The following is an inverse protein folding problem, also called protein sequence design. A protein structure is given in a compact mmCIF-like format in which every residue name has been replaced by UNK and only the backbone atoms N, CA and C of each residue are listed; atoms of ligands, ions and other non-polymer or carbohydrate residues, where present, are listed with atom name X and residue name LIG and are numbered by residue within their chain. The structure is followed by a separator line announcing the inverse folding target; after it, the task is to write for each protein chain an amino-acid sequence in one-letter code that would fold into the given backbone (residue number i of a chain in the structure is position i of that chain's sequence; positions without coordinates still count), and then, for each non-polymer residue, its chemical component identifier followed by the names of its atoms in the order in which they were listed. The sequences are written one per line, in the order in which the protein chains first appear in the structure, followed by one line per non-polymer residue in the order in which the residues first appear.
data_IF_597301939097
#
_entry.id   IF_597301939097
#
_cell.length_a   1.000
_cell.length_b   1.000
_cell.length_c   1.000
_cell.angle_alpha   90.00
_cell.angle_beta   90.00
_cell.angle_gamma   90.00
#
_symmetry.space_group_name_H-M   'P 1'
#
loop_
_entity.id
_entity.type
_entity.pdbx_description
1 polymer ?
#
# COMPACT_ATOMS: atom_id res chain seq x y z
N UNK A 1 20.03 15.31 -0.93
CA UNK A 1 18.73 15.66 -0.45
C UNK A 1 18.96 14.46 1.40
N UNK A 2 18.01 15.43 1.80
CA UNK A 2 18.23 14.56 2.98
C UNK A 2 17.51 13.14 2.89
N UNK A 3 17.95 11.95 3.78
CA UNK A 3 17.42 11.25 3.53
C UNK A 3 15.78 10.93 4.90
N UNK A 4 14.78 10.66 3.92
CA UNK A 4 13.43 11.13 4.96
C UNK A 4 12.89 9.43 4.85
N UNK A 5 12.36 9.33 6.35
CA UNK A 5 11.46 7.86 7.01
C UNK A 5 10.87 7.88 5.22
N UNK A 6 9.84 8.59 5.11
CA UNK A 6 8.58 8.56 3.98
C UNK A 6 8.91 9.06 2.96
N UNK A 7 9.17 8.53 1.17
CA UNK A 7 8.83 9.27 0.32
C UNK A 7 7.40 9.19 -0.58
N UNK A 8 7.25 10.00 -1.14
CA UNK A 8 5.57 9.37 -1.56
C UNK A 8 5.65 10.30 -3.21
N UNK A 9 5.45 9.83 -4.05
CA UNK A 9 5.30 10.37 -5.33
C UNK A 9 3.81 10.39 -5.50
N UNK A 10 3.75 12.02 -6.12
CA UNK A 10 2.15 13.00 -6.69
C UNK A 10 2.85 13.00 -8.26
N UNK A 11 2.08 12.35 -9.05
CA UNK A 11 2.03 12.37 -10.53
C UNK A 11 1.04 13.68 -10.86
N UNK A 12 2.00 14.60 -11.44
CA UNK A 12 1.26 16.28 -11.44
C UNK A 12 0.51 16.08 -12.60
N UNK A 13 0.43 15.19 -13.86
CA UNK A 13 -0.02 14.94 -15.17
C UNK A 13 -1.82 15.65 -14.32
N UNK A 14 -2.96 16.15 -15.01
CA UNK A 14 -4.08 16.13 -14.64
C UNK A 14 -4.47 15.01 -15.12
N UNK A 15 -4.62 14.82 -14.35
CA UNK A 15 -5.82 13.82 -14.16
C UNK A 15 -6.96 13.77 -14.99
N UNK A 16 -7.45 14.09 -16.11
CA UNK A 16 -8.57 14.96 -16.55
C UNK A 16 -9.50 13.47 -16.81
N UNK A 17 -11.19 14.37 -16.05
CA UNK A 17 -11.91 13.29 -16.18
C UNK A 17 -12.65 12.97 -14.71
N UNK A 18 -14.01 12.19 -15.16
CA UNK A 18 -14.69 11.56 -13.75
C UNK A 18 -14.22 11.32 -12.20
N UNK A 19 -12.77 10.87 -12.90
CA UNK A 19 -11.81 10.14 -11.88
C UNK A 19 -11.06 11.50 -10.74
N UNK A 20 -10.62 11.98 -11.06
CA UNK A 20 -9.93 13.21 -10.63
C UNK A 20 -9.87 13.29 -9.14
N UNK A 21 -11.17 13.57 -8.73
CA UNK A 21 -11.52 13.58 -7.36
C UNK A 21 -10.72 12.55 -6.18
N UNK A 22 -10.69 11.74 -6.91
CA UNK A 22 -10.48 10.18 -6.19
C UNK A 22 -8.68 10.36 -6.06
N UNK A 23 -7.71 11.22 -6.56
CA UNK A 23 -6.19 11.56 -6.63
C UNK A 23 -6.78 12.58 -5.69
N UNK A 24 -6.95 13.37 -5.42
CA UNK A 24 -7.50 15.26 -4.67
C UNK A 24 -7.88 14.33 -2.91
N UNK A 25 -8.98 13.42 -3.05
CA UNK A 25 -9.05 12.69 -1.77
C UNK A 25 -8.40 12.12 -1.06
N UNK A 26 -7.43 11.05 -1.89
CA UNK A 26 -6.44 10.27 -1.96
C UNK A 26 -5.27 11.33 -0.74
N UNK A 27 -4.91 12.19 -1.55
CA UNK A 27 -3.56 13.01 -0.88
C UNK A 27 -3.76 13.72 0.24
N UNK A 28 -5.36 14.25 0.51
CA UNK A 28 -5.88 14.66 1.67
C UNK A 28 -5.70 13.17 3.23
N UNK A 29 -5.78 12.24 2.44
CA UNK A 29 -5.24 10.82 3.69
C UNK A 29 -3.94 10.50 3.85
N UNK A 30 -3.04 11.31 3.31
CA UNK A 30 -1.26 11.18 3.28
C UNK A 30 -1.31 10.98 4.71
N UNK A 31 -1.31 12.46 5.21
CA UNK A 31 -0.81 12.55 6.85
C UNK A 31 -1.47 10.82 7.40
N UNK A 32 -2.65 10.87 7.48
CA UNK A 32 -3.28 9.80 8.02
C UNK A 32 -2.05 7.93 7.87
N UNK A 33 -1.90 8.16 6.55
CA UNK A 33 -1.75 6.98 6.09
C UNK A 33 0.04 6.81 6.86
N UNK A 34 1.00 7.60 6.70
CA UNK A 34 1.55 8.40 6.88
C UNK A 34 2.12 7.90 8.42
N UNK A 35 1.52 8.34 9.14
CA UNK A 35 1.40 8.35 10.65
C UNK A 35 1.02 7.10 11.28
N UNK A 36 0.33 6.01 10.51
CA UNK A 36 -0.05 4.46 10.49
C UNK A 36 1.50 3.55 10.12
N UNK A 37 1.91 4.25 9.19
CA UNK A 37 3.07 3.43 9.03
C UNK A 37 3.99 3.25 9.91
N UNK A 38 4.45 4.70 10.36
CA UNK A 38 5.42 5.19 11.66
C UNK A 38 5.03 4.54 12.33
N UNK A 39 4.01 3.70 12.96
CA UNK A 39 3.38 3.29 14.12
C UNK A 39 3.79 1.79 13.84
N UNK A 40 2.69 0.93 12.49
CA UNK A 40 3.46 -0.18 12.69
C UNK A 40 5.18 -0.48 12.30
N UNK A 41 5.67 0.15 11.85
CA UNK A 41 6.68 -0.48 11.75
C UNK A 41 7.88 -0.05 12.80
N UNK A 42 7.51 1.10 13.61
CA UNK A 42 8.36 1.17 15.16
C UNK A 42 7.06 -0.23 15.97
N UNK A 43 6.20 -0.43 16.07
CA UNK A 43 5.57 -1.72 16.90
C UNK A 43 7.05 -2.88 16.03
N UNK A 44 7.20 -3.15 15.22
CA UNK A 44 7.85 -4.07 14.64
C UNK A 44 9.27 -4.24 14.84
N UNK A 45 9.94 -2.89 15.12
CA UNK A 45 11.09 -2.82 15.44
C UNK A 45 11.46 -2.61 14.50
N UNK A 46 11.17 -2.05 13.48
CA UNK A 46 11.87 -1.76 12.41
C UNK A 46 11.40 -0.01 12.13
N UNK A 47 11.80 0.86 13.16
CA UNK A 47 11.22 2.25 12.49
C UNK A 47 12.24 3.10 11.54
N UNK A 48 11.18 3.76 10.98
CA UNK A 48 11.38 5.04 9.94
C UNK A 48 12.27 6.11 10.52
N UNK A 49 13.22 6.16 9.57
CA UNK A 49 13.78 7.74 9.71
C UNK A 49 13.02 8.63 9.94
N UNK A 50 13.29 9.91 10.43
CA UNK A 50 12.63 11.12 10.68
C UNK A 50 12.05 11.88 9.22
N UNK A 51 11.16 12.52 9.30
CA UNK A 51 11.03 13.30 8.26
C UNK A 51 9.80 13.10 7.04
N UNK A 52 9.15 13.89 6.01
CA UNK A 52 8.62 13.21 4.84
C UNK A 52 9.11 14.53 3.27
N UNK A 53 8.69 13.20 2.36
CA UNK A 53 8.86 14.15 1.23
C UNK A 53 7.84 13.70 -0.10
N UNK A 54 7.65 14.72 -0.70
CA UNK A 54 6.49 14.21 -1.89
C UNK A 54 7.25 15.22 -3.38
N UNK A 55 7.62 13.98 -3.95
CA UNK A 55 8.37 14.16 -5.27
C UNK A 55 7.24 14.32 -6.10
N UNK A 56 6.70 15.43 -6.66
CA UNK A 56 5.87 15.98 -8.21
C UNK A 56 7.03 15.24 -9.08
N UNK A 57 6.16 14.65 -10.61
CA UNK A 57 6.42 13.89 -11.22
C UNK A 57 5.45 14.35 -12.24
N UNK A 58 5.55 14.05 -13.24
CA UNK A 58 5.13 13.23 -14.90
C UNK A 58 4.39 12.20 -14.61
N UNK A 59 3.64 11.72 -15.64
CA UNK A 59 3.04 10.26 -15.77
C UNK A 59 4.49 9.69 -16.76
N UNK A 60 5.07 10.31 -17.95
CA UNK A 60 6.11 9.79 -18.14
C UNK A 60 7.72 9.46 -17.67
N UNK A 61 7.64 10.86 -16.68
CA UNK A 61 8.73 10.19 -15.35
C UNK A 61 8.82 9.04 -14.67
N UNK A 62 7.48 9.25 -13.93
CA UNK A 62 6.85 7.80 -13.31
C UNK A 62 7.03 6.84 -14.23
N UNK A 63 6.68 6.85 -15.01
CA UNK A 63 6.74 5.58 -15.97
C UNK A 63 8.21 5.36 -16.40
N UNK A 64 9.03 5.96 -16.49
CA UNK A 64 10.60 5.93 -17.04
C UNK A 64 11.37 5.84 -15.95
N UNK A 65 11.09 5.80 -14.46
CA UNK A 65 12.03 5.64 -13.45
C UNK A 65 11.10 4.33 -13.00
N UNK A 66 10.23 3.40 -13.76
CA UNK A 66 10.09 2.24 -13.46
C UNK A 66 9.14 2.18 -12.18
N UNK A 67 8.85 3.03 -11.56
CA UNK A 67 7.65 3.22 -10.48
C UNK A 67 5.99 3.32 -10.47
N UNK A 68 6.16 3.51 -12.18
CA UNK A 68 4.28 3.62 -12.87
C UNK A 68 4.52 1.80 -13.00
N UNK A 69 5.38 1.22 -13.43
CA UNK A 69 5.16 0.06 -14.18
C UNK A 69 5.64 -1.34 -12.97
N UNK A 70 6.15 -0.48 -11.82
CA UNK A 70 6.19 -1.62 -10.48
C UNK A 70 4.95 -1.39 -9.65
N UNK A 71 4.03 -0.49 -9.58
CA UNK A 71 3.15 0.10 -8.75
C UNK A 71 4.15 0.30 -7.10
N UNK A 72 4.75 1.72 -7.17
CA UNK A 72 5.06 2.00 -6.08
C UNK A 72 4.76 3.58 -6.00
N UNK A 73 4.04 3.95 -4.91
CA UNK A 73 3.56 4.80 -4.82
C UNK A 73 4.42 5.48 -2.93
N UNK A 74 5.19 4.76 -2.88
CA UNK A 74 6.24 5.16 -1.34
C UNK A 74 7.39 4.49 -1.08
N UNK A 75 8.06 5.06 -1.19
CA UNK A 75 9.60 4.63 -0.37
C UNK A 75 9.22 4.69 1.30
N UNK A 76 9.63 3.97 1.70
CA UNK A 76 9.75 3.52 3.01
C UNK A 76 11.16 3.77 3.35
N UNK A 77 11.71 4.35 4.05
CA UNK A 77 13.66 4.20 4.97
C UNK A 77 13.65 3.89 6.40
N UNK A 78 14.27 2.75 6.18
CA UNK A 78 14.15 2.51 8.11
C UNK A 78 15.44 2.49 8.26
N UNK A 79 15.88 3.06 9.78
CA UNK A 79 16.61 3.59 10.81
C UNK A 79 17.73 2.49 10.34
N UNK A 80 17.92 1.62 10.02
CA UNK A 80 18.61 0.56 10.25
C UNK A 80 19.56 0.23 8.31
N UNK A 81 18.97 1.09 7.55
CA UNK A 81 19.19 1.72 6.21
C UNK A 81 18.73 0.55 5.12
N UNK A 82 18.01 0.06 5.65
CA UNK A 82 17.10 -0.42 4.57
C UNK A 82 15.98 0.12 4.00
N UNK A 83 15.25 -0.32 2.42
CA UNK A 83 14.26 0.60 2.08
C UNK A 83 13.25 -0.34 1.86
N UNK A 84 11.65 -0.27 1.57
CA UNK A 84 10.85 -1.01 1.39
C UNK A 84 10.02 -0.11 0.71
N UNK A 85 9.56 -0.46 -0.39
CA UNK A 85 8.55 0.10 -1.26
C UNK A 85 7.15 -0.31 -1.47
N UNK A 86 6.18 0.33 -1.01
CA UNK A 86 4.65 0.27 -1.00
C UNK A 86 3.61 1.03 -1.88
N UNK A 87 2.48 0.19 -2.51
CA UNK A 87 1.72 0.80 -3.19
C UNK A 87 0.21 0.89 -2.00
N UNK A 88 -0.45 1.84 -2.30
CA UNK A 88 -1.58 2.25 -1.75
C UNK A 88 -2.90 2.12 -2.30
N UNK A 89 -4.03 1.85 -1.78
CA UNK A 89 -5.16 1.81 -2.75
C UNK A 89 -6.05 2.23 -1.25
N UNK A 90 -6.48 3.71 -1.51
CA UNK A 90 -7.76 4.23 -0.88
C UNK A 90 -8.89 4.07 -1.24
N UNK A 91 -9.71 3.56 -0.54
CA UNK A 91 -11.40 3.81 -1.13
C UNK A 91 -12.08 4.53 0.14
N UNK A 92 -13.23 4.84 -1.05
CA UNK A 92 -14.38 5.84 -0.23
C UNK A 92 -15.65 4.67 0.06
N UNK A 93 -15.51 3.97 -0.12
CA UNK A 93 -16.49 2.87 0.03
C UNK A 93 -16.65 1.98 1.65
N UNK A 94 -17.75 0.96 1.70
CA UNK A 94 -17.84 0.02 2.80
C UNK A 94 -17.52 -1.25 2.40
N UNK A 95 -17.14 -1.76 1.01
CA UNK A 95 -16.93 -2.96 0.84
C UNK A 95 -16.05 -4.10 1.59
N UNK A 96 -15.16 -3.17 2.28
CA UNK A 96 -13.99 -4.20 3.18
C UNK A 96 -13.51 -5.42 2.70
N UNK A 97 -12.60 -5.04 1.32
CA UNK A 97 -11.91 -6.30 0.24
C UNK A 97 -10.94 -5.52 0.30
N UNK A 98 -9.80 -6.33 0.05
CA UNK A 98 -8.96 -5.96 -1.28
C UNK A 98 -9.25 -6.44 -2.48
N UNK A 99 -8.65 -5.21 -2.93
CA UNK A 99 -8.72 -5.24 -4.34
C UNK A 99 -7.68 -4.96 -5.10
N UNK A 100 -7.31 -5.99 -6.53
CA UNK A 100 -5.86 -5.73 -6.83
C UNK A 100 -6.21 -6.01 -8.52
N UNK A 101 -6.08 -4.94 -9.44
CA UNK A 101 -6.19 -5.29 -11.05
C UNK A 101 -5.78 -6.15 -11.42
N UNK A 102 -6.93 -7.23 -11.95
CA UNK A 102 -6.59 -8.66 -12.65
C UNK A 102 -6.29 -7.91 -14.50
N UNK A 103 -7.10 -6.97 -14.85
CA UNK A 103 -6.67 -6.99 -15.89
C UNK A 103 -7.24 -5.93 -16.39
N UNK A 104 -6.13 -4.63 -17.51
CA UNK A 104 -6.14 -3.46 -17.67
C UNK A 104 -8.03 -3.05 -18.74
N UNK A 105 -7.71 -3.94 -19.39
CA UNK A 105 -8.53 -4.42 -20.39
C UNK A 105 -8.79 -5.64 -21.09
N UNK A 106 -10.33 -6.21 -20.40
CA UNK A 106 -10.32 -7.74 -20.88
C UNK A 106 -10.53 -8.14 -22.30
N UNK A 107 -10.52 -7.15 -22.89
CA UNK A 107 -10.92 -7.46 -24.59
C UNK A 107 -9.12 -7.76 -25.39
N UNK A 108 -8.10 -6.85 -24.37
CA UNK A 108 -6.82 -6.80 -24.72
C UNK A 108 -6.14 -8.29 -23.85
N UNK A 109 -6.39 -8.48 -22.84
CA UNK A 109 -6.26 -9.25 -21.88
C UNK A 109 -4.65 -8.56 -21.18
N UNK A 110 -4.83 -7.23 -21.23
CA UNK A 110 -3.33 -7.01 -20.34
C UNK A 110 -3.72 -6.91 -19.15
N UNK A 111 -2.75 -7.35 -18.80
CA UNK A 111 -1.89 -7.90 -17.37
C UNK A 111 -1.94 -6.78 -16.74
N UNK A 112 -3.09 -6.65 -15.18
CA UNK A 112 -3.09 -5.84 -13.98
C UNK A 112 -2.28 -6.04 -12.66
N UNK A 113 -2.30 -5.34 -12.14
CA UNK A 113 -1.21 -4.98 -11.00
C UNK A 113 -1.25 -6.68 -10.52
N UNK A 114 -1.86 -7.03 -9.92
CA UNK A 114 -2.00 -8.94 -9.72
C UNK A 114 -1.02 -9.28 -10.28
N UNK A 115 -0.95 -9.30 -11.40
CA UNK A 115 0.62 -9.85 -11.98
C UNK A 115 2.30 -8.97 -11.77
N UNK A 116 2.05 -7.97 -11.79
CA UNK A 116 3.19 -7.12 -12.33
C UNK A 116 3.98 -6.73 -11.13
N UNK A 117 2.84 -6.41 -9.56
CA UNK A 117 3.27 -5.21 -9.03
C UNK A 117 4.13 -5.57 -8.12
N UNK A 118 5.40 -4.71 -8.07
CA UNK A 118 6.44 -5.52 -7.42
C UNK A 118 6.79 -4.49 -6.04
N UNK A 119 6.03 -3.76 -5.01
CA UNK A 119 5.65 -3.07 -4.15
C UNK A 119 6.26 -4.86 -2.84
N UNK A 120 6.95 -3.99 -1.96
CA UNK A 120 7.07 -4.94 -0.54
C UNK A 120 5.91 -5.26 -0.07
N UNK A 121 5.59 -3.92 -0.22
CA UNK A 121 3.88 -3.94 1.24
C UNK A 121 2.93 -3.20 0.20
N UNK A 122 1.58 -3.79 0.30
CA UNK A 122 -0.04 -3.58 -0.45
C UNK A 122 -0.55 -2.94 1.02
N UNK A 123 -0.82 -1.61 0.98
CA UNK A 123 -1.63 -0.99 1.87
C UNK A 123 -3.02 -1.28 1.27
N UNK A 124 -4.35 -1.33 2.07
CA UNK A 124 -5.64 -0.51 1.63
C UNK A 124 -6.53 -0.06 2.93
N UNK A 125 -7.14 1.20 2.69
CA UNK A 125 -7.88 1.89 3.40
C UNK A 125 -8.80 2.48 2.82
N UNK A 126 -9.65 2.19 4.40
CA UNK A 126 -11.49 2.58 3.83
C UNK A 126 -11.59 4.30 4.49
N UNK A 127 -11.63 5.00 3.55
CA UNK A 127 -12.61 6.19 4.68
C UNK A 127 -13.92 6.49 3.87
N UNK A 128 -14.91 5.92 4.66
CA UNK A 128 -16.16 5.53 4.00
C UNK A 128 -17.01 7.02 4.63
N UNK A 129 -16.38 7.47 5.65
CA UNK A 129 -16.97 8.96 6.27
C UNK A 129 -16.25 10.00 5.50
N UNK A 130 -15.41 9.89 5.31
CA UNK A 130 -14.87 11.00 4.69
C UNK A 130 -14.17 12.12 6.00
N UNK A 131 -13.93 11.42 7.14
CA UNK A 131 -12.96 11.85 8.49
C UNK A 131 -11.66 11.69 8.13
N UNK A 132 -11.28 11.49 7.55
CA UNK A 132 -9.51 11.95 6.89
C UNK A 132 -9.13 10.34 7.73
N UNK A 133 -9.38 9.55 8.01
CA UNK A 133 -8.96 8.41 9.16
C UNK A 133 -9.49 7.02 8.31
N UNK A 134 -8.57 5.91 8.48
CA UNK A 134 -8.68 4.86 8.14
C UNK A 134 -9.56 3.68 8.92
N UNK A 135 -11.09 3.28 8.67
CA UNK A 135 -11.60 2.48 9.03
C UNK A 135 -12.65 1.28 8.09
N UNK A 136 -12.48 0.00 7.74
CA UNK A 136 -10.94 -1.14 8.24
C UNK A 136 -9.91 -0.62 7.01
N UNK A 137 -8.65 -1.11 7.73
CA UNK A 137 -7.56 -0.89 6.62
C UNK A 137 -6.54 -2.15 7.27
N UNK A 138 -5.70 -2.38 6.31
CA UNK A 138 -4.72 -3.53 6.09
C UNK A 138 -3.30 -3.06 5.46
N UNK A 139 -1.93 -3.84 6.24
CA UNK A 139 -0.85 -3.34 5.48
C UNK A 139 -0.58 -5.03 5.07
N UNK A 140 -0.04 -5.48 4.41
CA UNK A 140 -0.24 -6.59 3.28
C UNK A 140 1.63 -6.81 2.90
N UNK A 141 1.98 -7.89 3.38
CA UNK A 141 3.43 -8.77 3.09
C UNK A 141 2.69 -8.84 1.60
N UNK A 142 3.45 -8.37 0.15
CA UNK A 142 2.79 -8.41 -0.86
C UNK A 142 4.04 -9.90 -1.78
N UNK A 143 5.20 -10.36 -0.96
CA UNK A 143 5.71 -11.14 -1.47
C UNK A 143 5.18 -12.70 -0.55
N UNK A 144 4.30 -12.50 0.39
CA UNK A 144 3.77 -13.74 1.09
C UNK A 144 2.78 -14.29 0.60
N UNK A 145 1.69 -12.86 0.76
CA UNK A 145 0.33 -13.12 -0.35
C UNK A 145 0.76 -13.53 -2.45
N UNK A 146 1.81 -13.36 -2.66
CA UNK A 146 1.77 -14.34 -4.01
C UNK A 146 2.22 -15.55 -3.71
N UNK A 147 3.20 -15.91 -2.59
CA UNK A 147 3.06 -16.80 -1.99
C UNK A 147 1.95 -18.11 -1.69
N UNK A 148 1.25 -17.61 -0.43
CA UNK A 148 0.10 -18.26 -0.09
C UNK A 148 -1.15 -18.30 -1.41
N UNK A 149 -1.14 -17.22 -2.54
CA UNK A 149 -2.09 -16.93 -3.32
C UNK A 149 -1.50 -18.29 -4.53
N UNK A 150 -0.56 -18.91 -4.33
CA UNK A 150 -0.03 -19.53 -5.29
C UNK A 150 -0.11 -21.05 -4.62
N UNK A 151 -0.56 -21.15 -3.12
CA UNK A 151 -1.06 -22.39 -2.69
C UNK A 151 -2.80 -22.46 -2.50
N UNK A 152 -3.00 -22.06 -3.01
CA UNK A 152 -5.02 -21.63 -3.02
C UNK A 152 -5.39 -21.47 -2.11
N UNK A 153 -4.34 -20.66 -1.05
CA UNK A 153 -4.94 -20.50 0.27
C UNK A 153 -5.85 -19.05 0.58
N UNK A 154 -5.59 -18.60 -0.05
CA UNK A 154 -6.88 -17.16 -0.70
C UNK A 154 -7.60 -17.27 -1.83
N UNK A 155 -9.07 -17.65 -0.92
CA UNK A 155 -10.90 -17.18 -1.40
C UNK A 155 -10.47 -16.08 -2.53
N UNK A 156 -9.72 -15.56 -3.66
CA UNK A 156 -9.89 -14.66 -4.41
C UNK A 156 -11.11 -14.72 -5.70
N UNK A 157 -11.99 -14.08 -5.60
CA UNK A 157 -12.56 -13.44 -6.32
C UNK A 157 -12.72 -12.93 -7.53
N UNK A 158 -12.88 -13.23 -8.83
CA UNK A 158 -13.18 -12.10 -10.10
C UNK A 158 -13.93 -11.26 -10.22
N UNK A 159 -14.04 -9.75 -10.68
CA UNK A 159 -15.26 -9.04 -11.04
C UNK A 159 -14.41 -8.15 -12.14
N UNK A 160 -15.26 -8.01 -12.90
CA UNK A 160 -15.10 -7.36 -14.56
C UNK A 160 -15.91 -6.14 -13.73
N UNK A 161 -15.31 -4.78 -14.56
CA UNK A 161 -16.42 -3.51 -14.68
C UNK A 161 -16.45 -3.61 -15.87
N UNK A 162 -18.04 -4.03 -16.43
CA UNK A 162 -19.03 -3.78 -17.46
C UNK A 162 -19.28 -2.76 -17.83
N UNK A 163 -19.50 -1.94 -17.02
CA UNK A 163 -20.40 -0.80 -16.84
C UNK A 163 -19.17 0.49 -16.80
N UNK A 164 -19.29 1.28 -18.52
CA UNK A 164 -18.17 2.23 -18.97
C UNK A 164 -17.46 1.62 -19.66
N UNK A 165 -16.69 2.65 -20.86
CA UNK A 165 -15.32 2.04 -21.82
C UNK A 165 -14.07 1.72 -20.58
N UNK A 166 -14.05 1.54 -19.23
CA UNK A 166 -13.26 0.86 -18.47
C UNK A 166 -13.48 -0.54 -18.29
N UNK A 167 -12.70 -0.89 -19.10
CA UNK A 167 -12.72 -2.41 -19.58
C UNK A 167 -11.88 -3.56 -18.74
N UNK A 168 -11.68 -2.96 -17.32
CA UNK A 168 -10.99 -3.49 -16.13
C UNK A 168 -11.58 -4.78 -15.61
N UNK A 169 -10.74 -5.59 -14.83
CA UNK A 169 -11.12 -6.32 -13.91
C UNK A 169 -10.37 -6.84 -12.56
N UNK A 170 -10.88 -6.94 -11.83
CA UNK A 170 -10.59 -6.88 -10.52
C UNK A 170 -10.51 -8.13 -9.67
N UNK A 171 -9.07 -8.66 -9.04
CA UNK A 171 -9.15 -9.59 -7.93
C UNK A 171 -9.62 -9.24 -6.49
N UNK A 172 -10.38 -9.91 -6.00
CA UNK A 172 -11.10 -9.54 -4.84
C UNK A 172 -10.89 -10.60 -3.35
N UNK A 173 -10.79 -9.91 -2.35
CA UNK A 173 -11.25 -10.52 -1.12
C UNK A 173 -11.53 -10.06 0.13
N UNK A 174 -12.46 -10.44 0.97
CA UNK A 174 -12.45 -9.76 2.21
C UNK A 174 -11.57 -9.72 3.28
N UNK A 175 -11.30 -8.58 3.95
CA UNK A 175 -10.23 -8.34 4.57
C UNK A 175 -10.18 -9.52 5.68
N UNK A 176 -11.27 -9.54 6.37
CA UNK A 176 -11.36 -11.44 7.43
C UNK A 176 -10.94 -12.52 6.58
N UNK A 177 -10.96 -12.31 5.49
CA UNK A 177 -10.27 -13.91 4.97
C UNK A 177 -9.17 -14.12 4.51
N UNK A 178 -7.97 -13.14 4.75
CA UNK A 178 -7.07 -13.19 4.31
C UNK A 178 -6.29 -13.61 5.70
N UNK A 179 -5.05 -14.64 5.55
CA UNK A 179 -4.48 -15.27 6.09
C UNK A 179 -3.56 -14.30 7.12
N UNK A 180 -3.47 -14.96 8.11
CA UNK A 180 -3.10 -14.19 9.34
C UNK A 180 -1.52 -13.69 8.88
N UNK A 181 -0.87 -14.47 8.42
CA UNK A 181 0.67 -14.61 7.59
C UNK A 181 0.92 -13.77 6.66
N UNK A 182 0.11 -13.10 5.89
CA UNK A 182 0.24 -12.25 4.94
C UNK A 182 -0.28 -10.95 5.51
N UNK A 183 -0.39 -10.37 6.64
CA UNK A 183 -1.28 -9.32 7.38
C UNK A 183 0.21 -8.69 8.07
N UNK A 184 0.55 -7.74 7.70
CA UNK A 184 1.79 -7.20 8.97
C UNK A 184 0.87 -6.06 9.80
N UNK A 185 0.13 -5.26 9.58
CA UNK A 185 -1.08 -5.13 10.52
C UNK A 185 -2.16 -4.78 10.24
N UNK A 186 -3.15 -4.20 10.89
CA UNK A 186 -4.75 -3.84 10.63
C UNK A 186 -5.55 -3.40 11.28
N UNK A 187 -6.53 -2.51 11.22
CA UNK A 187 -7.54 -1.92 12.07
C UNK A 187 -7.82 -3.26 13.45
N UNK A 188 -8.00 -4.56 12.67
CA UNK A 188 -8.95 -5.41 13.44
C UNK A 188 -7.87 -6.37 14.73
N UNK A 189 -6.41 -6.00 14.38
CA UNK A 189 -5.33 -6.37 15.51
C UNK A 189 -5.72 -5.61 16.55
N UNK A 190 -5.74 -6.31 17.60
CA UNK A 190 -5.62 -5.55 19.21
C UNK A 190 -3.92 -5.43 19.04
N UNK A 191 -3.77 -4.00 19.01
CA UNK A 191 -2.18 -3.53 19.69
C UNK A 191 -1.38 -3.76 20.87
N UNK A 192 -1.12 -5.19 21.31
CA UNK A 192 -0.78 -5.06 22.44
C UNK A 192 0.49 -4.18 22.47
N UNK A 193 0.66 -3.21 23.26
CA UNK A 193 1.82 -2.32 23.57
C UNK A 193 3.04 -3.47 23.59
N UNK A 194 3.84 -4.27 22.91
CA UNK A 194 4.90 -4.98 23.20
C UNK A 194 6.00 -3.02 22.96
N UNK A 195 6.60 -3.14 24.28
CA UNK A 195 7.22 -2.17 25.12
C UNK A 195 8.49 -2.30 23.86
N UNK A 196 9.79 -1.54 23.44
CA UNK A 196 10.29 -1.88 22.82
C UNK A 196 11.19 -2.41 23.04
N UNK A 197 11.42 -3.56 22.70
CA UNK A 197 13.26 -4.15 23.26
C UNK A 197 13.94 -3.25 24.43
N UNK A 198 14.87 -3.17 24.79
CA UNK A 198 15.59 -2.50 25.42
C UNK A 198 16.81 -2.69 24.32
N UNK A 199 17.82 -1.82 23.75
CA UNK A 199 18.43 -1.90 22.89
C UNK A 199 19.74 -2.91 23.60
N UNK A 200 20.87 -3.91 22.72
CA UNK A 200 21.26 -4.84 23.77
C UNK A 200 22.62 -3.59 24.02
N UNK A 201 22.55 -4.13 25.66
CA UNK A 201 23.78 -3.60 26.19
C UNK A 201 25.16 -3.96 25.39
N UNK A 202 26.32 -2.54 25.63
CA UNK A 202 27.27 -2.79 24.55
C UNK A 202 28.42 -3.43 25.66
N UNK A 203 28.60 -4.83 25.21
CA UNK A 203 29.60 -5.36 25.83
C UNK A 203 30.95 -5.22 25.62
N UNK A 204 31.26 -4.20 26.75
CA UNK A 204 32.38 -3.75 27.10
C UNK A 204 33.70 -4.85 27.26
N UNK A 205 33.67 -5.82 26.51
CA UNK A 205 35.41 -6.42 26.39
C UNK A 205 36.24 -5.33 26.97
N UNK A 206 36.81 -5.67 27.70
CA UNK A 206 38.11 -4.92 28.55
C UNK A 206 39.00 -5.92 28.03
#
# INVERSE_FOLDING_TARGET
MANVGITRFNITDKVSGKGAWRFEDSKKLWPAANSLYREIFAALGMPLLPGEEVIDCTKTEFEAGYDYQLGIDVILRHVVGGESTLQEKFLFTDFNTVTVEHCQDWVTLEKGDFYKLKANYYFVGYDPTGCLQFDPWVLLDWPCLQRVTAEYRIPWHLRGNYKDKARASFMFVKIKELPEEVCVDSSSRKREHRAPAAPPEATTTR
#
